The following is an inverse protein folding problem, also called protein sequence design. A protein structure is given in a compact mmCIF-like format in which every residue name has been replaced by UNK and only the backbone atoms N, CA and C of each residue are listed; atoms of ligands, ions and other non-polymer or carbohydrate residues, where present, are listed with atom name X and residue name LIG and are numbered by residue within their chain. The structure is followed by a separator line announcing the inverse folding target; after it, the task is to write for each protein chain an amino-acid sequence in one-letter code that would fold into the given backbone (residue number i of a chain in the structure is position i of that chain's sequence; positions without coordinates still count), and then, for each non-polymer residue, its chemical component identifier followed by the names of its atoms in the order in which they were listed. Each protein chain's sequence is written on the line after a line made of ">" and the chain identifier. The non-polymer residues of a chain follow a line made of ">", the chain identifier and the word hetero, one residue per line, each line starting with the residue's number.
data_IF_846825791894
#
_entry.id   IF_846825791894
#
_cell.length_a   1.000
_cell.length_b   1.000
_cell.length_c   1.000
_cell.angle_alpha   90.00
_cell.angle_beta   90.00
_cell.angle_gamma   90.00
#
_symmetry.space_group_name_H-M   'P 1'
#
loop_
_entity.id
_entity.type
_entity.pdbx_description
1 polymer ?
#
# COMPACT_ATOMS: atom_id res chain seq x y z
N UNK A 1 4.49 19.47 -42.15
CA UNK A 1 5.95 19.04 -41.74
C UNK A 1 6.05 19.37 -40.33
N UNK A 2 5.60 18.86 -39.22
CA UNK A 2 6.11 18.38 -37.68
C UNK A 2 5.77 17.14 -37.23
N UNK A 3 7.04 16.52 -37.53
CA UNK A 3 6.98 15.40 -36.85
C UNK A 3 6.41 14.64 -35.66
N UNK A 4 5.70 14.05 -35.00
CA UNK A 4 5.53 12.78 -34.68
C UNK A 4 6.55 12.52 -33.56
N UNK A 5 6.83 13.02 -32.41
CA UNK A 5 7.24 12.94 -31.37
C UNK A 5 6.79 13.28 -29.78
N UNK A 6 5.30 13.50 -29.87
CA UNK A 6 4.36 13.64 -28.38
C UNK A 6 3.23 12.29 -28.58
N UNK A 7 3.35 11.27 -30.04
CA UNK A 7 2.07 10.75 -29.79
C UNK A 7 2.67 9.03 -29.07
N UNK A 8 3.35 9.41 -28.63
CA UNK A 8 4.36 7.87 -27.98
C UNK A 8 3.68 8.25 -26.01
N UNK A 9 3.42 9.13 -26.13
CA UNK A 9 3.07 9.67 -24.50
C UNK A 9 2.00 9.02 -24.79
N UNK A 10 1.09 8.91 -25.31
CA UNK A 10 -0.67 8.69 -25.39
C UNK A 10 -0.96 7.15 -25.67
N UNK A 11 -0.39 6.41 -26.57
CA UNK A 11 -0.13 5.30 -27.23
C UNK A 11 0.05 4.47 -25.94
N UNK A 12 0.73 4.76 -24.97
CA UNK A 12 1.29 3.84 -23.65
C UNK A 12 -0.03 4.01 -22.93
N UNK A 13 -0.82 4.99 -22.85
CA UNK A 13 -2.19 5.01 -21.76
C UNK A 13 -3.38 4.51 -22.51
N UNK A 14 -3.52 3.92 -23.16
CA UNK A 14 -4.63 3.11 -23.76
C UNK A 14 -5.09 2.28 -23.30
N UNK A 15 -6.27 2.13 -22.56
CA UNK A 15 -6.85 0.88 -21.46
C UNK A 15 -7.31 -0.05 -22.24
N UNK A 16 -7.46 0.27 -23.56
CA UNK A 16 -7.81 -1.40 -24.32
C UNK A 16 -6.46 -2.23 -24.29
N UNK A 17 -5.74 -2.35 -23.78
CA UNK A 17 -4.64 -3.54 -24.01
C UNK A 17 -4.33 -4.05 -22.37
N UNK A 18 -5.41 -4.52 -22.65
CA UNK A 18 -6.14 -5.47 -21.02
C UNK A 18 -5.18 -6.31 -20.94
N UNK A 19 -3.39 -6.10 -20.53
CA UNK A 19 -2.56 -6.84 -20.16
C UNK A 19 -1.73 -5.93 -19.12
N UNK A 20 -1.78 -4.31 -19.24
CA UNK A 20 -1.30 -3.62 -18.55
C UNK A 20 -1.36 -3.29 -16.40
N UNK A 21 -2.38 -3.65 -16.53
CA UNK A 21 -3.25 -3.24 -15.40
C UNK A 21 -2.85 -4.57 -14.69
N UNK A 22 -2.92 -5.97 -15.07
CA UNK A 22 -2.56 -6.90 -14.37
C UNK A 22 -1.14 -7.19 -13.68
N UNK A 23 -0.08 -6.72 -14.80
CA UNK A 23 1.20 -6.29 -14.48
C UNK A 23 1.69 -5.71 -13.31
N UNK A 24 0.70 -4.36 -13.10
CA UNK A 24 0.63 -3.12 -12.03
C UNK A 24 -0.17 -3.82 -10.74
N UNK A 25 -0.68 -4.80 -11.02
CA UNK A 25 -1.02 -5.70 -9.90
C UNK A 25 -0.71 -6.56 -9.55
N UNK A 26 0.09 -7.13 -10.44
CA UNK A 26 0.99 -8.56 -9.98
C UNK A 26 2.59 -7.83 -8.93
N UNK A 27 2.84 -6.84 -9.53
CA UNK A 27 3.86 -6.17 -8.54
C UNK A 27 3.16 -5.21 -7.20
N UNK A 28 1.84 -5.18 -7.69
CA UNK A 28 1.48 -4.65 -6.22
C UNK A 28 0.99 -5.88 -5.12
N UNK A 29 0.76 -6.93 -5.76
CA UNK A 29 0.57 -8.12 -5.08
C UNK A 29 2.15 -8.43 -4.27
N UNK A 30 2.96 -7.35 -4.57
CA UNK A 30 4.62 -7.45 -3.58
C UNK A 30 4.04 -6.69 -2.62
N UNK A 31 3.32 -6.76 -1.63
CA UNK A 31 2.74 -8.18 -1.43
C UNK A 31 1.84 -7.62 0.22
N UNK A 32 0.33 -7.00 -0.31
CA UNK A 32 -0.88 -6.55 0.47
C UNK A 32 -0.83 -7.65 1.65
N UNK A 33 -0.77 -8.67 1.25
CA UNK A 33 -0.71 -9.91 2.15
C UNK A 33 -0.04 -9.67 3.50
N UNK A 34 1.65 -9.37 3.17
CA UNK A 34 2.61 -9.13 3.99
C UNK A 34 2.77 -7.38 4.48
N UNK A 35 1.66 -6.77 4.34
CA UNK A 35 0.93 -5.41 5.11
C UNK A 35 -0.01 -5.87 6.16
N UNK A 36 -0.99 -6.42 5.36
CA UNK A 36 -1.94 -7.21 6.54
C UNK A 36 -1.30 -8.19 7.85
N UNK A 37 -0.13 -8.63 7.21
CA UNK A 37 0.60 -9.86 7.99
C UNK A 37 1.17 -8.83 9.15
N UNK A 38 1.93 -7.70 8.79
CA UNK A 38 2.20 -6.40 9.78
C UNK A 38 1.40 -5.76 10.48
N UNK A 39 0.32 -5.55 10.22
CA UNK A 39 -0.94 -5.11 10.64
C UNK A 39 -1.39 -5.74 11.88
N UNK A 40 -1.30 -7.19 11.53
CA UNK A 40 -1.81 -8.65 12.55
C UNK A 40 -0.82 -8.41 13.46
N UNK A 41 0.42 -8.34 13.34
CA UNK A 41 1.65 -8.60 14.15
C UNK A 41 1.36 -7.55 14.97
N UNK A 42 0.85 -6.01 14.69
CA UNK A 42 0.84 -4.57 15.37
C UNK A 42 -0.42 -5.14 16.54
N UNK A 43 -1.21 -5.94 15.83
CA UNK A 43 -3.03 -5.82 16.82
C UNK A 43 -2.07 -6.93 18.13
N UNK A 44 -1.60 -7.86 17.41
CA UNK A 44 -1.06 -8.94 18.64
C UNK A 44 -0.02 -8.52 19.71
N UNK A 45 1.05 -7.74 19.57
CA UNK A 45 2.04 -7.24 20.28
C UNK A 45 1.28 -6.02 20.77
N UNK A 46 0.30 -4.89 20.73
CA UNK A 46 -0.83 -4.37 21.23
C UNK A 46 -1.41 -4.94 22.42
N UNK A 47 -2.40 -6.49 22.25
CA UNK A 47 -2.72 -7.24 22.87
C UNK A 47 -1.76 -7.42 23.87
N UNK A 48 -0.77 -8.13 23.72
CA UNK A 48 0.16 -8.12 24.75
C UNK A 48 1.03 -7.28 25.44
N UNK A 49 0.61 -5.88 25.25
CA UNK A 49 1.47 -4.48 25.93
C UNK A 49 2.52 -4.41 25.19
N UNK A 50 2.82 -4.86 24.23
CA UNK A 50 4.27 -4.37 23.59
C UNK A 50 4.01 -3.57 22.82
N UNK A 51 3.35 -1.94 23.21
CA UNK A 51 3.32 -0.73 22.25
C UNK A 51 4.32 -0.31 21.08
N UNK A 52 6.16 -0.50 21.91
CA UNK A 52 6.78 -0.31 20.93
C UNK A 52 7.22 -1.06 20.09
N UNK A 53 6.67 -2.11 19.77
CA UNK A 53 6.68 -3.31 18.56
C UNK A 53 5.26 -3.21 17.86
N UNK A 54 4.32 -3.22 18.51
CA UNK A 54 3.30 -2.72 17.57
C UNK A 54 3.13 -1.12 16.65
N UNK A 55 3.55 0.14 17.54
CA UNK A 55 4.02 0.94 16.76
C UNK A 55 4.64 0.30 15.27
N UNK A 56 6.22 0.05 15.53
CA UNK A 56 6.87 -0.60 14.57
C UNK A 56 6.29 -1.62 12.92
N UNK A 57 5.25 -2.30 13.61
CA UNK A 57 4.77 -3.02 12.68
C UNK A 57 3.83 -2.43 12.38
N UNK A 58 2.75 -1.31 12.82
CA UNK A 58 2.12 -0.74 12.02
C UNK A 58 2.64 0.02 11.24
N UNK A 59 3.56 0.78 11.07
CA UNK A 59 4.48 1.42 10.75
C UNK A 59 4.99 1.42 9.57
N UNK A 60 5.73 -0.19 9.32
CA UNK A 60 5.77 -1.07 8.55
C UNK A 60 4.59 -1.31 7.43
N UNK A 61 3.34 -1.52 7.69
CA UNK A 61 2.37 -2.09 7.18
C UNK A 61 2.09 -1.00 6.00
N UNK A 62 1.77 0.06 6.91
CA UNK A 62 1.60 1.56 6.16
C UNK A 62 2.41 2.24 5.30
N UNK A 63 3.94 1.87 5.63
CA UNK A 63 4.88 1.90 4.57
C UNK A 63 4.60 0.83 2.81
N UNK A 64 4.41 0.05 3.41
CA UNK A 64 4.00 -0.90 2.36
C UNK A 64 2.84 -0.22 1.93
N UNK A 65 1.62 -0.23 2.28
CA UNK A 65 0.36 0.11 1.91
C UNK A 65 0.16 1.47 1.33
N UNK A 66 1.25 2.50 1.61
CA UNK A 66 1.17 3.58 1.23
C UNK A 66 1.85 4.10 -0.15
N UNK A 67 2.58 2.52 -0.42
CA UNK A 67 3.45 2.89 -2.29
C UNK A 67 2.74 1.72 -2.94
N UNK A 68 1.47 1.05 -2.61
CA UNK A 68 0.12 0.14 -3.12
C UNK A 68 -0.30 1.05 -3.68
N UNK A 69 -1.13 1.22 -2.57
CA UNK A 69 -2.48 2.02 -2.39
C UNK A 69 -2.88 3.50 -2.49
N UNK A 70 -3.88 3.78 -2.89
CA UNK A 70 -4.48 5.20 -3.05
C UNK A 70 -4.60 5.69 -1.59
N UNK A 71 -4.24 6.87 -1.53
CA UNK A 71 -4.58 7.85 -0.19
C UNK A 71 -5.53 7.23 0.63
N UNK A 72 -6.74 7.14 -0.32
CA UNK A 72 -8.24 7.02 0.21
C UNK A 72 -8.80 5.95 0.42
N UNK A 73 -8.05 4.37 -0.06
CA UNK A 73 -8.05 2.95 0.50
C UNK A 73 -8.37 2.88 1.61
N UNK A 74 -9.71 1.79 1.74
CA UNK A 74 -9.99 1.45 3.31
C UNK A 74 -9.04 0.84 3.96
N UNK A 75 -7.74 -0.22 3.59
CA UNK A 75 -6.94 -0.99 4.24
C UNK A 75 -5.80 0.32 4.58
N UNK A 76 -5.36 1.63 4.00
CA UNK A 76 -4.80 2.15 4.30
C UNK A 76 -4.72 3.01 5.45
N UNK A 77 -6.27 3.43 5.35
CA UNK A 77 -7.31 4.10 6.49
C UNK A 77 -7.01 3.18 7.77
N UNK A 78 -7.25 2.06 7.50
CA UNK A 78 -7.43 1.26 8.94
C UNK A 78 -5.87 0.81 9.70
N UNK A 79 -5.20 0.93 8.83
CA UNK A 79 -3.50 0.52 9.46
C UNK A 79 -3.37 2.19 10.12
N UNK A 80 -3.34 3.32 9.63
CA UNK A 80 -3.24 4.41 10.19
C UNK A 80 -4.37 4.25 11.56
N UNK A 81 -5.48 4.18 11.75
CA UNK A 81 -6.50 3.76 12.57
C UNK A 81 -5.61 2.84 13.73
N UNK A 82 -5.19 1.79 13.67
CA UNK A 82 -4.52 1.40 14.33
C UNK A 82 -3.63 2.02 15.32
N UNK A 83 -2.82 2.58 13.99
CA UNK A 83 -1.33 3.15 14.83
C UNK A 83 -1.82 4.40 15.76
N UNK A 84 -3.02 5.44 15.14
CA UNK A 84 -3.49 6.05 16.05
C UNK A 84 -4.01 5.85 17.41
N UNK A 85 -4.50 4.52 17.50
CA UNK A 85 -5.18 4.12 18.59
C UNK A 85 -4.37 3.32 19.93
N UNK A 86 -2.91 3.01 19.33
CA UNK A 86 -1.88 2.63 20.06
C UNK A 86 -1.72 3.88 21.47
N UNK A 87 -1.62 3.61 22.44
CA UNK A 87 -1.39 4.78 23.33
C UNK A 87 0.12 5.27 23.08
N UNK A 88 -0.12 6.57 23.26
CA UNK A 88 1.39 6.96 23.51
C UNK A 88 2.00 7.34 24.50
N UNK A 89 2.86 6.11 24.44
CA UNK A 89 3.64 6.34 26.35
C UNK A 89 4.37 7.86 26.71
#
# INVERSE_FOLDING_TARGET
>A
MVGMEEDLFWILREPANHNQVAVADEVALLNDDVAAMFNDLGVLMAVRGNVEEAERFYRRSLEIRRRLLADDHPELTLTRRNLAVLPTG
#
